data_IF_855165733901
#
_entry.id   IF_855165733901
#
_cell.length_a   1.000
_cell.length_b   1.000
_cell.length_c   1.000
_cell.angle_alpha   90.00
_cell.angle_beta   90.00
_cell.angle_gamma   90.00
#
_symmetry.space_group_name_H-M   'P 1'
#
loop_
_entity.id
_entity.type
_entity.pdbx_description
1 polymer ?
#
# COMPACT_ATOMS: atom_id res chain seq x y z
N UNK A 1 -25.20 -1.74 -22.71
CA UNK A 1 -24.85 -0.19 -22.95
C UNK A 1 -23.65 0.17 -23.20
N UNK A 2 -22.71 -0.89 -22.53
CA UNK A 2 -20.83 -0.77 -22.80
C UNK A 2 -20.62 -0.88 -24.13
N UNK A 3 -21.17 -1.83 -25.24
CA UNK A 3 -21.14 -2.01 -26.66
C UNK A 3 -21.66 -0.26 -27.47
N UNK A 4 -22.47 0.20 -27.08
CA UNK A 4 -23.06 1.52 -27.93
C UNK A 4 -21.55 2.18 -27.47
N UNK A 5 -21.26 2.73 -26.39
CA UNK A 5 -20.09 3.83 -26.12
C UNK A 5 -19.11 3.21 -26.72
N UNK A 6 -18.88 2.29 -26.40
CA UNK A 6 -17.55 1.67 -27.78
C UNK A 6 -17.59 1.99 -29.02
N UNK A 7 -18.50 1.76 -29.87
CA UNK A 7 -19.07 2.45 -30.84
C UNK A 7 -19.01 3.95 -31.28
N UNK A 8 -18.99 4.05 -30.22
CA UNK A 8 -19.48 6.18 -30.42
C UNK A 8 -18.12 6.43 -30.48
N UNK A 9 -17.34 6.03 -29.78
CA UNK A 9 -15.70 6.52 -29.07
C UNK A 9 -14.68 6.08 -30.86
N UNK A 10 -15.07 5.03 -31.43
CA UNK A 10 -14.33 4.12 -32.21
C UNK A 10 -15.02 5.12 -33.55
N UNK A 11 -16.21 5.46 -33.92
CA UNK A 11 -16.54 6.46 -34.52
C UNK A 11 -16.11 7.73 -34.65
N UNK A 12 -15.65 8.44 -33.04
CA UNK A 12 -15.20 9.53 -32.37
C UNK A 12 -13.83 9.17 -33.49
N UNK A 13 -12.95 8.66 -32.99
CA UNK A 13 -11.88 8.12 -33.20
C UNK A 13 -11.20 8.05 -34.81
N UNK A 14 -12.34 7.35 -35.80
CA UNK A 14 -12.52 8.06 -37.07
C UNK A 14 -12.76 8.97 -38.19
N UNK A 15 -13.08 9.96 -37.04
CA UNK A 15 -13.81 11.43 -37.56
C UNK A 15 -12.42 12.10 -37.19
N UNK A 16 -11.75 11.80 -36.39
CA UNK A 16 -10.60 12.91 -36.47
C UNK A 16 -9.43 12.89 -38.16
N UNK A 17 -8.74 14.28 -37.85
CA UNK A 17 -8.01 14.53 -39.17
C UNK A 17 -6.44 13.04 -38.77
N UNK A 18 -6.11 13.29 -39.93
CA UNK A 18 -4.75 12.29 -39.87
C UNK A 18 -3.65 12.78 -38.91
N UNK A 19 -3.26 14.26 -39.27
CA UNK A 19 -2.77 14.88 -38.56
C UNK A 19 -3.13 14.96 -36.67
N UNK A 20 -4.36 15.04 -35.96
CA UNK A 20 -4.87 15.29 -35.16
C UNK A 20 -4.39 13.59 -34.07
N UNK A 21 -4.31 12.75 -35.65
CA UNK A 21 -4.61 11.11 -34.96
C UNK A 21 -3.03 10.74 -34.49
N UNK A 22 -1.99 11.46 -35.18
CA UNK A 22 -0.74 11.42 -35.08
C UNK A 22 -0.18 12.08 -33.83
N UNK A 23 -1.21 13.32 -33.80
CA UNK A 23 -0.29 13.94 -32.46
C UNK A 23 -0.98 13.72 -31.31
N UNK A 24 -2.81 12.65 -31.28
CA UNK A 24 -2.36 11.75 -30.35
C UNK A 24 -1.69 10.58 -29.95
N UNK A 25 -1.27 10.00 -31.13
CA UNK A 25 -0.30 8.74 -30.77
C UNK A 25 0.64 9.03 -29.95
N UNK A 26 1.38 10.55 -30.23
CA UNK A 26 2.92 11.05 -30.25
C UNK A 26 2.86 11.20 -28.32
N UNK A 27 1.43 11.15 -28.11
CA UNK A 27 1.40 10.99 -26.19
C UNK A 27 1.23 9.85 -25.62
N UNK A 28 1.41 8.71 -26.20
CA UNK A 28 1.36 7.37 -26.13
C UNK A 28 2.69 6.94 -24.93
N UNK A 29 3.85 6.80 -25.25
CA UNK A 29 5.13 7.22 -24.89
C UNK A 29 5.21 8.25 -23.33
N UNK A 30 4.74 8.94 -23.66
CA UNK A 30 4.46 10.23 -22.51
C UNK A 30 3.44 9.11 -21.54
N UNK A 31 2.22 9.01 -21.93
CA UNK A 31 1.58 8.02 -20.81
C UNK A 31 1.55 7.08 -20.07
N UNK A 32 2.50 5.93 -21.03
CA UNK A 32 3.11 4.93 -20.38
C UNK A 32 3.98 5.06 -19.55
N UNK A 33 5.16 5.98 -19.66
CA UNK A 33 6.31 6.61 -19.02
C UNK A 33 5.37 6.93 -17.64
N UNK A 34 4.53 8.11 -17.85
CA UNK A 34 4.04 8.23 -16.70
C UNK A 34 3.38 7.41 -15.70
N UNK A 35 2.54 6.69 -16.58
CA UNK A 35 2.07 5.08 -15.46
C UNK A 35 3.02 4.75 -14.91
N UNK A 36 4.26 4.45 -15.73
CA UNK A 36 5.14 3.54 -15.06
C UNK A 36 5.61 3.90 -13.66
N UNK A 37 5.73 5.52 -13.95
CA UNK A 37 6.88 6.40 -12.99
C UNK A 37 5.19 6.39 -11.40
N UNK A 38 4.01 6.89 -11.83
CA UNK A 38 3.46 6.76 -10.58
C UNK A 38 2.91 4.87 -10.22
N UNK A 39 3.15 4.33 -10.76
CA UNK A 39 3.30 2.85 -10.52
C UNK A 39 4.26 2.49 -9.10
N UNK A 40 5.49 2.90 -9.64
CA UNK A 40 7.04 2.74 -8.95
C UNK A 40 6.58 3.87 -7.80
N UNK A 41 6.20 4.83 -8.20
CA UNK A 41 6.41 5.89 -6.76
C UNK A 41 5.13 5.33 -5.85
N UNK A 42 3.81 4.48 -6.21
CA UNK A 42 2.73 3.90 -5.71
C UNK A 42 3.75 3.10 -4.76
N UNK A 43 4.15 2.19 -5.39
CA UNK A 43 4.44 0.83 -5.00
C UNK A 43 5.89 0.89 -3.61
N UNK A 44 6.86 1.98 -3.90
CA UNK A 44 7.59 2.05 -3.17
C UNK A 44 6.73 2.72 -1.71
N UNK A 45 5.84 3.86 -1.94
CA UNK A 45 5.20 4.57 -0.83
C UNK A 45 4.78 3.15 -0.21
N UNK A 46 3.87 2.30 -0.43
CA UNK A 46 3.51 1.22 0.01
C UNK A 46 4.47 0.56 0.63
N UNK A 47 5.39 0.30 0.05
CA UNK A 47 6.70 -0.65 0.73
C UNK A 47 7.28 0.11 2.11
N UNK A 48 7.43 1.42 1.95
CA UNK A 48 7.49 2.37 3.09
C UNK A 48 6.65 2.44 3.92
N UNK A 49 5.44 2.43 3.56
CA UNK A 49 4.33 3.00 4.58
C UNK A 49 4.54 1.75 5.76
N UNK A 50 4.74 -0.08 5.21
CA UNK A 50 4.45 -0.76 5.62
C UNK A 50 5.99 -1.00 6.74
N UNK A 51 7.05 -0.41 6.08
CA UNK A 51 8.60 -0.55 6.90
C UNK A 51 7.99 1.23 7.90
N UNK A 52 7.65 1.62 8.01
CA UNK A 52 7.58 2.75 8.74
C UNK A 52 6.89 2.60 10.27
N UNK A 53 5.61 1.42 10.18
CA UNK A 53 5.11 1.24 11.07
C UNK A 53 5.23 0.19 11.57
N UNK A 54 6.23 -1.14 11.54
CA UNK A 54 7.17 -2.21 12.04
C UNK A 54 8.19 -1.72 12.27
N UNK A 55 8.50 -1.14 13.50
CA UNK A 55 9.95 -0.83 13.98
C UNK A 55 10.22 -2.15 15.08
N UNK A 56 9.61 -3.14 14.38
CA UNK A 56 10.55 -4.40 15.23
C UNK A 56 11.16 -4.88 13.95
N UNK A 57 12.07 -5.87 14.12
CA UNK A 57 12.89 -7.16 13.41
C UNK A 57 12.26 -8.03 12.45
N UNK A 58 10.79 -7.46 12.67
CA UNK A 58 9.94 -8.47 11.60
C UNK A 58 9.71 -7.96 10.23
N UNK A 59 10.50 -8.44 9.23
CA UNK A 59 10.49 -8.28 8.33
C UNK A 59 9.22 -9.31 8.09
N UNK A 60 8.08 -8.58 7.15
CA UNK A 60 7.19 -8.88 6.53
C UNK A 60 7.33 -10.29 5.87
N UNK A 61 7.32 -11.26 6.07
CA UNK A 61 7.15 -12.71 5.53
C UNK A 61 5.85 -12.68 5.45
N UNK A 62 5.95 -13.10 4.12
CA UNK A 62 4.70 -13.91 3.17
C UNK A 62 3.63 -15.18 4.09
N UNK A 63 4.82 -15.96 4.46
CA UNK A 63 4.28 -17.05 5.10
C UNK A 63 5.25 -17.35 6.14
N UNK A 64 5.18 -16.53 7.20
CA UNK A 64 6.18 -16.56 9.06
C UNK A 64 5.48 -15.47 9.51
N UNK A 65 4.29 -15.12 9.84
CA UNK A 65 3.99 -14.38 10.90
C UNK A 65 3.07 -15.06 11.69
N UNK A 66 2.43 -15.88 11.03
CA UNK A 66 1.51 -17.28 12.18
C UNK A 66 1.75 -18.05 12.76
N UNK A 67 3.00 -18.67 12.73
CA UNK A 67 3.43 -19.47 13.20
C UNK A 67 2.95 -19.72 14.45
N UNK A 68 2.87 -20.64 15.12
CA UNK A 68 2.46 -21.03 16.27
C UNK A 68 3.37 -20.41 17.50
N UNK A 69 4.47 -21.38 17.31
CA UNK A 69 5.58 -20.83 17.78
C UNK A 69 6.18 -18.98 18.09
N UNK A 70 5.79 -18.36 16.58
CA UNK A 70 6.08 -16.99 17.13
C UNK A 70 4.97 -15.96 17.44
N UNK A 71 3.82 -16.31 17.98
CA UNK A 71 2.57 -16.07 18.15
C UNK A 71 2.93 -16.21 20.12
N UNK A 72 3.05 -17.57 20.25
CA UNK A 72 2.99 -17.91 21.33
C UNK A 72 4.38 -16.92 21.80
N UNK A 73 5.29 -16.72 21.37
CA UNK A 73 6.65 -16.02 21.78
C UNK A 73 6.33 -14.43 22.27
N UNK A 74 5.61 -14.00 20.61
CA UNK A 74 4.64 -12.50 21.13
C UNK A 74 3.66 -12.52 22.76
N UNK A 75 2.95 -13.27 22.68
CA UNK A 75 2.34 -13.93 24.09
C UNK A 75 3.30 -13.46 25.60
N UNK A 76 3.93 -14.55 25.14
CA UNK A 76 4.93 -14.60 26.51
C UNK A 76 5.84 -12.88 26.85
N UNK A 77 6.50 -12.54 25.65
CA UNK A 77 6.96 -10.67 25.57
C UNK A 77 5.99 -9.75 26.10
N UNK A 78 4.45 -10.11 25.42
CA UNK A 78 3.34 -9.08 26.01
C UNK A 78 3.15 -9.18 27.64
N UNK A 79 3.10 -10.27 28.27
CA UNK A 79 2.59 -10.67 29.79
C UNK A 79 3.73 -9.99 30.24
N UNK A 80 4.95 -10.40 30.22
CA UNK A 80 6.31 -9.91 30.64
C UNK A 80 6.79 -8.26 30.58
N UNK A 81 6.70 -7.76 29.57
CA UNK A 81 5.97 -6.15 29.54
C UNK A 81 4.85 -5.83 30.35
N UNK A 82 3.86 -5.99 30.55
CA UNK A 82 2.63 -6.08 31.72
C UNK A 82 3.01 -6.01 32.72
N UNK A 83 3.63 -7.01 32.94
CA UNK A 83 4.20 -7.35 34.34
C UNK A 83 5.27 -6.47 34.98
N UNK A 84 6.63 -5.92 33.85
CA UNK A 84 7.17 -5.20 34.13
C UNK A 84 6.30 -4.15 34.47
N UNK A 85 5.23 -3.36 34.21
CA UNK A 85 4.62 -1.94 34.03
C UNK A 85 4.05 -2.04 35.59
N UNK A 86 3.69 -3.28 35.69
CA UNK A 86 2.70 -3.36 37.38
C UNK A 86 3.50 -3.17 38.05
N UNK A 87 5.25 -3.28 38.34
CA UNK A 87 5.94 -2.86 39.02
C UNK A 87 6.55 -1.40 39.47
N UNK A 88 6.24 -0.78 38.25
CA UNK A 88 6.61 0.22 37.64
C UNK A 88 5.80 1.53 37.87
N UNK A 89 4.34 1.17 37.77
CA UNK A 89 2.59 1.95 38.00
C UNK A 89 3.07 2.65 39.43
N UNK A 90 3.73 3.85 39.74
CA UNK A 90 3.14 4.44 41.16
C UNK A 90 2.09 4.51 41.15
N UNK A 91 1.43 3.61 42.20
CA UNK A 91 0.31 3.86 43.03
C UNK A 91 0.07 5.56 43.37
N UNK A 92 -0.53 6.05 42.49
CA UNK A 92 -1.27 7.58 43.13
C UNK A 92 -2.18 7.55 44.18
N UNK A 93 -2.04 7.96 45.55
CA UNK A 93 -2.60 8.00 46.09
C UNK A 93 -4.06 9.05 45.79
N UNK A 94 -4.65 8.76 45.12
CA UNK A 94 -5.95 9.44 44.91
C UNK A 94 -7.24 8.65 45.26
N UNK A 95 -6.78 8.62 46.87
CA UNK A 95 -8.11 8.09 47.21
C UNK A 95 -9.54 9.29 47.96
N UNK A 96 -10.12 9.37 46.41
CA UNK A 96 -11.41 9.89 46.84
C UNK A 96 -12.30 9.69 45.55
#
# INVERSE_FOLDING_TARGET
>A
MIKKKFTAMVQWWKNKSVQERKRIRSYGPVILYTVAVFYGIIYLSILNTVNRYNHGNTVKSWWGGDLPEVVLLKEQQRKEIEDSFKGMRKRVSGGR
#
